data_IF_437254243171
#
_entry.id   IF_437254243171
#
_cell.length_a   1.000
_cell.length_b   1.000
_cell.length_c   1.000
_cell.angle_alpha   90.00
_cell.angle_beta   90.00
_cell.angle_gamma   90.00
#
_symmetry.space_group_name_H-M   'P 1'
#
loop_
_entity.id
_entity.type
_entity.pdbx_description
1 polymer ?
#
# COMPACT_ATOMS: atom_id res chain seq x y z
N UNK A 1 7.06 -15.16 0.71
CA UNK A 1 6.23 -13.91 0.29
C UNK A 1 7.27 -12.53 0.17
N UNK A 2 6.61 -11.83 -1.03
CA UNK A 2 7.69 -10.60 -1.03
C UNK A 2 6.54 -9.63 -1.00
N UNK A 3 7.79 -8.17 -0.29
CA UNK A 3 6.68 -6.80 -0.26
C UNK A 3 6.31 -6.86 -1.99
N UNK A 4 5.19 -5.67 -1.88
CA UNK A 4 4.80 -5.64 -3.86
C UNK A 4 4.92 -4.04 -3.16
N UNK A 5 5.23 -3.45 -4.18
CA UNK A 5 5.31 -2.14 -4.51
C UNK A 5 3.97 -2.28 -5.62
N UNK A 6 3.08 -0.99 -5.36
CA UNK A 6 2.37 -1.03 -6.33
C UNK A 6 2.17 0.71 -6.39
N UNK A 7 2.13 1.02 -7.93
CA UNK A 7 2.33 2.39 -8.45
C UNK A 7 0.85 2.65 -9.62
N UNK A 8 -0.06 2.96 -8.43
CA UNK A 8 -0.99 3.24 -9.11
C UNK A 8 -1.55 4.88 -9.75
N UNK A 9 -1.96 5.01 -11.08
CA UNK A 9 -2.05 6.06 -11.36
C UNK A 9 -3.93 5.93 -12.48
N UNK A 10 -4.24 7.50 -11.50
CA UNK A 10 -5.77 7.41 -11.85
C UNK A 10 -5.74 7.92 -13.10
N UNK A 11 -6.44 7.45 -13.95
CA UNK A 11 -7.05 7.87 -15.25
C UNK A 11 -7.59 9.05 -15.16
N UNK A 12 -8.50 9.92 -16.45
CA UNK A 12 -9.16 11.10 -16.17
C UNK A 12 -10.61 10.95 -15.62
N UNK A 13 -10.74 9.67 -16.02
CA UNK A 13 -12.17 9.56 -15.10
C UNK A 13 -12.40 8.60 -13.89
N UNK A 14 -11.06 8.47 -13.36
CA UNK A 14 -11.07 7.63 -12.35
C UNK A 14 -10.72 9.13 -10.99
N UNK A 15 -11.67 8.57 -9.87
CA UNK A 15 -11.55 9.24 -8.68
C UNK A 15 -10.98 8.49 -7.53
N UNK A 16 -10.81 7.47 -7.51
CA UNK A 16 -10.42 6.65 -6.08
C UNK A 16 -9.54 5.15 -6.65
N UNK A 17 -8.70 4.86 -5.95
CA UNK A 17 -7.90 4.08 -5.79
C UNK A 17 -8.19 2.93 -5.75
N UNK A 18 -9.78 2.89 -4.85
CA UNK A 18 -10.66 1.53 -4.55
C UNK A 18 -9.90 0.92 -3.65
N UNK A 19 -9.87 0.88 -2.71
CA UNK A 19 -9.73 0.42 -1.48
C UNK A 19 -9.69 1.26 -0.05
N UNK A 20 -9.91 0.96 1.30
CA UNK A 20 -9.85 1.07 2.55
C UNK A 20 -9.13 0.68 3.50
N UNK A 21 -8.06 1.71 4.29
CA UNK A 21 -7.46 1.73 5.30
C UNK A 21 -7.97 1.62 6.76
N UNK A 22 -7.16 -0.03 7.50
CA UNK A 22 -7.96 0.57 9.11
C UNK A 22 -6.54 0.33 9.53
N UNK A 23 -6.56 0.65 11.09
CA UNK A 23 -5.29 0.60 11.68
C UNK A 23 -5.66 -0.41 12.97
N UNK A 24 -5.28 -1.35 13.60
CA UNK A 24 -5.05 -2.14 14.21
C UNK A 24 -3.82 -2.69 14.98
N UNK A 25 -2.90 -1.72 15.76
CA UNK A 25 -1.73 -2.26 16.03
C UNK A 25 -0.84 -1.84 14.97
N UNK A 26 -1.31 -2.27 13.34
CA UNK A 26 -0.36 -2.64 12.19
C UNK A 26 -1.40 -1.31 11.26
N UNK A 27 -1.15 -0.54 9.94
CA UNK A 27 -1.82 -0.72 9.72
C UNK A 27 -2.20 -1.57 8.29
N UNK A 28 -3.35 -1.66 8.01
CA UNK A 28 -4.02 -2.69 6.69
C UNK A 28 -4.94 -2.75 6.04
N UNK A 29 -4.68 -2.71 4.63
CA UNK A 29 -6.14 -2.69 3.37
C UNK A 29 -6.97 -3.58 4.00
N UNK A 30 -7.95 -2.63 4.80
CA UNK A 30 -9.07 -3.37 5.25
C UNK A 30 -10.02 -3.89 4.12
N UNK A 31 -10.46 -3.35 2.91
CA UNK A 31 -11.25 -3.81 1.63
C UNK A 31 -10.56 -3.30 0.64
N UNK A 32 -10.97 -4.26 -0.60
CA UNK A 32 -10.18 -3.56 -2.07
C UNK A 32 -11.91 -3.82 -2.81
N UNK A 33 -12.17 -2.86 -3.62
CA UNK A 33 -13.42 -2.74 -4.69
C UNK A 33 -12.59 -3.74 -5.83
N UNK A 34 -13.79 -4.71 -6.36
CA UNK A 34 -13.88 -5.27 -7.59
C UNK A 34 -13.56 -4.56 -8.88
N UNK A 35 -12.69 -4.76 -9.51
CA UNK A 35 -12.17 -3.95 -11.07
C UNK A 35 -11.54 -2.38 -10.49
N UNK A 36 -10.93 -2.14 -9.58
CA UNK A 36 -10.44 -0.74 -9.11
C UNK A 36 -9.08 -1.17 -9.37
N UNK A 37 -8.36 0.09 -9.34
CA UNK A 37 -6.66 -0.33 -9.60
C UNK A 37 -5.97 -0.96 -8.32
N UNK A 38 -6.79 -1.21 -7.11
CA UNK A 38 -6.23 -1.50 -6.22
C UNK A 38 -5.96 -3.24 -6.17
N UNK A 39 -7.49 -3.38 -6.82
CA UNK A 39 -7.67 -4.79 -7.36
C UNK A 39 -6.60 -5.46 -8.45
N UNK A 40 -6.72 -4.16 -9.30
CA UNK A 40 -5.84 -4.76 -10.92
C UNK A 40 -4.19 -5.10 -10.39
N UNK A 41 -3.87 -3.93 -9.42
CA UNK A 41 -2.47 -4.47 -8.75
C UNK A 41 -2.31 -5.41 -7.94
N UNK A 42 -3.11 -6.00 -7.39
CA UNK A 42 -3.12 -7.30 -6.58
C UNK A 42 -3.19 -7.00 -5.04
N UNK A 43 -3.21 -5.73 -4.88
CA UNK A 43 -3.71 -5.25 -3.75
C UNK A 43 -4.67 -6.07 -3.08
N UNK A 44 -4.41 -6.45 -1.72
CA UNK A 44 -5.46 -7.38 -1.46
C UNK A 44 -5.88 -7.26 0.17
N UNK A 45 -7.44 -7.59 0.75
CA UNK A 45 -7.83 -7.48 2.13
C UNK A 45 -6.63 -8.10 2.72
N UNK A 46 -6.59 -7.45 3.81
CA UNK A 46 -5.57 -7.82 4.98
C UNK A 46 -4.00 -7.82 4.97
N UNK A 47 -3.56 -7.01 3.92
CA UNK A 47 -2.15 -6.50 3.37
C UNK A 47 -1.58 -5.49 4.16
N UNK A 48 -0.59 -5.63 4.86
CA UNK A 48 -0.19 -5.30 6.00
C UNK A 48 0.90 -3.37 5.14
N UNK A 49 0.20 -2.40 5.37
CA UNK A 49 0.78 -1.19 4.77
C UNK A 49 1.93 -0.77 5.37
N UNK A 50 3.37 -0.56 4.55
CA UNK A 50 4.05 -0.51 5.04
C UNK A 50 4.78 1.07 4.80
N UNK A 51 4.56 1.46 3.48
CA UNK A 51 5.03 2.24 2.93
C UNK A 51 3.84 3.78 2.10
N UNK A 52 3.73 5.19 2.40
CA UNK A 52 3.13 5.57 1.16
C UNK A 52 3.78 6.34 0.19
N UNK A 53 4.34 6.88 -0.54
CA UNK A 53 5.25 7.14 -1.86
C UNK A 53 6.43 7.50 -1.16
N UNK A 54 6.79 6.51 -0.57
CA UNK A 54 8.47 5.52 -0.44
C UNK A 54 8.57 6.42 0.96
N UNK A 55 7.52 6.85 1.83
CA UNK A 55 7.65 7.39 3.22
C UNK A 55 6.93 6.10 4.35
N UNK A 56 7.99 6.02 5.12
CA UNK A 56 7.32 5.30 6.13
C UNK A 56 6.43 5.54 6.81
N UNK A 57 5.29 4.36 7.18
CA UNK A 57 4.09 5.41 7.61
C UNK A 57 3.54 4.73 8.98
N UNK A 58 4.46 4.30 9.60
CA UNK A 58 4.59 3.40 11.24
C UNK A 58 4.43 4.73 12.35
N UNK A 59 4.67 5.75 12.08
CA UNK A 59 5.05 6.65 12.92
C UNK A 59 3.71 7.43 13.02
N UNK A 60 3.25 7.17 11.99
CA UNK A 60 2.30 8.95 11.10
C UNK A 60 0.93 8.10 11.73
N UNK A 61 -0.03 9.42 11.93
CA UNK A 61 -1.18 9.58 12.56
C UNK A 61 -1.99 9.19 11.15
N UNK A 62 -3.36 8.06 11.77
CA UNK A 62 -4.65 8.11 11.03
C UNK A 62 -4.79 9.24 9.97
N UNK A 63 -5.16 10.41 10.19
CA UNK A 63 -5.57 11.57 9.60
C UNK A 63 -4.38 11.90 8.65
N UNK A 64 -2.88 11.60 8.65
CA UNK A 64 -1.72 12.14 8.16
C UNK A 64 -1.54 11.41 6.97
N UNK A 65 -2.27 9.84 7.47
CA UNK A 65 -2.13 8.72 6.12
C UNK A 65 -3.00 9.50 5.23
N UNK A 66 -4.27 9.65 5.80
CA UNK A 66 -5.75 10.19 4.63
C UNK A 66 -5.23 11.10 4.16
N UNK A 67 -4.31 12.72 4.46
CA UNK A 67 -3.86 13.28 3.84
C UNK A 67 -3.12 13.26 2.67
N UNK A 68 -2.01 12.63 3.27
CA UNK A 68 -1.56 11.82 1.85
C UNK A 68 -2.07 10.87 0.96
N UNK A 69 -3.01 10.06 0.99
CA UNK A 69 -3.45 9.57 0.16
C UNK A 69 -4.32 10.48 -0.45
N UNK A 70 -5.25 11.15 -0.06
CA UNK A 70 -5.85 12.78 -0.53
C UNK A 70 -4.90 13.95 -1.37
N UNK A 71 -4.38 13.86 -1.06
CA UNK A 71 -3.06 14.14 -1.97
C UNK A 71 -2.43 13.35 -3.07
N UNK A 72 -2.63 12.07 -2.72
CA UNK A 72 -2.04 11.53 -3.97
C UNK A 72 -3.03 11.74 -4.80
N UNK A 73 -4.57 11.17 -4.61
CA UNK A 73 -5.41 11.94 -5.25
C UNK A 73 -5.63 12.73 -6.73
N UNK A 74 -5.21 13.94 -5.77
CA UNK A 74 -4.99 15.22 -6.19
C UNK A 74 -4.14 15.57 -7.24
N UNK A 75 -3.07 14.75 -7.09
CA UNK A 75 -1.55 14.10 -8.10
C UNK A 75 -1.92 12.96 -9.16
N UNK A 76 -2.99 12.42 -8.87
CA UNK A 76 -3.18 11.21 -9.77
C UNK A 76 -2.33 10.01 -9.65
N UNK A 77 -1.42 9.71 -9.15
CA UNK A 77 -0.64 8.82 -8.82
C UNK A 77 -0.04 8.80 -7.28
N UNK A 78 0.21 7.44 -6.85
CA UNK A 78 0.32 6.75 -5.44
C UNK A 78 1.39 5.59 -5.48
N UNK A 79 2.42 6.01 -4.61
CA UNK A 79 2.81 4.34 -4.56
C UNK A 79 2.67 3.86 -3.22
N UNK A 80 2.46 2.80 -2.86
CA UNK A 80 1.93 2.08 -1.91
C UNK A 80 3.22 0.53 -1.68
N UNK A 81 3.84 0.59 -0.43
CA UNK A 81 4.07 -0.77 -0.36
C UNK A 81 3.65 -1.05 0.52
N UNK A 82 3.06 -2.94 0.40
CA UNK A 82 2.22 -3.94 0.81
C UNK A 82 3.16 -5.26 1.23
N UNK A 83 2.61 -6.01 2.29
CA UNK A 83 2.96 -7.46 2.44
C UNK A 83 1.64 -8.08 2.78
N UNK A 84 1.84 -9.30 2.47
CA UNK A 84 1.01 -10.09 3.23
C UNK A 84 0.87 -10.22 4.76
N UNK A 85 -0.06 -10.39 5.55
CA UNK A 85 -0.09 -10.86 6.83
C UNK A 85 1.48 -11.76 7.26
N UNK A 86 1.67 -12.92 6.56
CA UNK A 86 2.54 -13.61 7.00
C UNK A 86 3.97 -13.65 6.37
N UNK A 87 3.88 -13.02 5.53
CA UNK A 87 5.33 -11.97 5.25
C UNK A 87 5.84 -11.03 6.36
N UNK A 88 4.61 -10.38 6.59
CA UNK A 88 5.11 -9.03 7.40
C UNK A 88 5.34 -10.02 9.15
N UNK A 89 4.47 -11.25 9.41
CA UNK A 89 4.85 -11.43 10.65
C UNK A 89 6.44 -12.25 10.75
N UNK A 90 7.10 -12.90 9.38
CA UNK A 90 8.24 -13.56 9.05
C UNK A 90 9.29 -12.08 9.37
N UNK A 91 9.16 -11.07 8.39
CA UNK A 91 9.83 -9.86 8.97
C UNK A 91 9.64 -9.26 10.50
N UNK A 92 8.56 -9.82 11.03
CA UNK A 92 9.13 -9.05 12.64
C UNK A 92 9.91 -10.18 13.33
N UNK A 93 9.83 -11.26 13.17
CA UNK A 93 10.06 -12.55 13.69
C UNK A 93 11.80 -12.59 13.85
N UNK A 94 12.05 -12.22 12.44
CA UNK A 94 13.72 -12.18 11.94
C UNK A 94 14.41 -10.98 12.30
N UNK A 95 13.50 -9.98 12.11
CA UNK A 95 13.67 -8.37 12.62
C UNK A 95 14.60 -7.98 10.92
N UNK A 96 13.91 -8.38 10.04
CA UNK A 96 14.32 -8.07 8.74
C UNK A 96 13.04 -6.84 8.50
N UNK A 97 14.48 -5.66 7.97
CA UNK A 97 13.76 -4.04 7.89
C UNK A 97 12.80 -4.52 6.06
N UNK A 98 11.85 -4.13 5.51
CA UNK A 98 11.31 -4.14 4.94
C UNK A 98 10.78 -2.31 4.40
N UNK A 99 10.88 -1.97 3.06
CA UNK A 99 10.98 -0.63 2.58
C UNK A 99 11.06 -1.01 1.10
N UNK A 100 10.57 0.14 0.37
CA UNK A 100 10.92 -0.57 -1.26
C UNK A 100 11.62 -0.44 -1.77
N UNK A 101 13.19 0.01 -1.30
CA UNK A 101 14.29 -0.07 -1.89
C UNK A 101 14.80 -1.56 -1.88
N UNK A 102 14.45 -2.71 -1.48
CA UNK A 102 15.11 -4.18 -1.23
C UNK A 102 15.29 -4.38 -2.42
N UNK A 103 15.66 -5.31 -3.02
CA UNK A 103 15.77 -5.79 -4.44
C UNK A 103 15.11 -7.22 -4.58
N UNK A 104 14.39 -7.66 -3.56
CA UNK A 104 13.19 -8.20 -3.61
C UNK A 104 11.41 -8.49 -3.33
N UNK A 105 11.57 -6.61 -3.74
CA UNK A 105 10.09 -5.90 -3.99
C UNK A 105 10.02 -6.56 -4.96
N UNK A 106 8.33 -6.56 -5.42
CA UNK A 106 7.52 -7.06 -6.49
C UNK A 106 7.25 -5.73 -7.02
N UNK A 107 7.50 -5.21 -8.25
CA UNK A 107 7.16 -3.79 -8.45
C UNK A 107 5.83 -4.46 -9.42
N UNK A 108 4.47 -3.48 -8.98
CA UNK A 108 3.66 -3.69 -9.93
C UNK A 108 3.54 -2.67 -10.67
N UNK A 109 3.82 -2.10 -11.80
CA UNK A 109 3.71 -1.08 -12.39
C UNK A 109 2.43 -1.30 -13.82
N UNK A 110 1.75 -0.57 -14.07
CA UNK A 110 0.67 -0.96 -15.18
C UNK A 110 0.69 -1.89 -16.32
N UNK A 111 -0.03 -2.94 -16.21
CA UNK A 111 0.28 -4.17 -17.41
C UNK A 111 0.44 -3.50 -19.08
#
# INVERSE_FOLDING_TARGET
>A
MKPRLCKLKLSVDDYDFGFTLKRSGVLFVQSVEPNSLADLYNIKEDDVVLELNGHDIKALSMNKISEMIESSKQTRELEILVIDPAGYEFSITHAIPINSHLPFVEIKAEP
#
